data_IF_269119144196
#
_entry.id   IF_269119144196
#
_cell.length_a   1.000
_cell.length_b   1.000
_cell.length_c   1.000
_cell.angle_alpha   90.00
_cell.angle_beta   90.00
_cell.angle_gamma   90.00
#
_symmetry.space_group_name_H-M   'P 1'
#
loop_
_entity.id
_entity.type
_entity.pdbx_description
1 polymer ?
#
# COMPACT_ATOMS: atom_id res chain seq x y z
N UNK A 1 59.55 35.01 -10.32
CA UNK A 1 57.28 35.52 -10.40
C UNK A 1 57.18 35.27 -11.13
N UNK A 2 57.04 33.90 -11.30
CA UNK A 2 56.11 33.08 -12.77
C UNK A 2 55.41 31.72 -12.13
N UNK A 3 54.41 31.83 -11.27
CA UNK A 3 53.60 30.72 -10.22
C UNK A 3 52.22 31.04 -10.15
N UNK A 4 51.68 32.19 -11.17
CA UNK A 4 50.49 32.43 -11.39
C UNK A 4 49.69 32.27 -12.43
N UNK A 5 50.05 31.47 -13.31
CA UNK A 5 48.45 30.91 -14.50
C UNK A 5 48.20 29.69 -14.46
N UNK A 6 48.37 28.47 -13.65
CA UNK A 6 47.78 27.53 -13.93
C UNK A 6 46.74 26.97 -12.92
N UNK A 7 45.74 27.79 -12.54
CA UNK A 7 45.28 27.60 -11.39
C UNK A 7 43.60 28.09 -11.56
N UNK A 8 43.65 28.87 -12.53
CA UNK A 8 42.14 29.36 -13.21
C UNK A 8 41.04 28.36 -14.30
N UNK A 9 41.70 27.13 -14.34
CA UNK A 9 41.15 26.30 -15.61
C UNK A 9 40.21 24.74 -15.07
N UNK A 10 40.69 24.98 -13.52
CA UNK A 10 40.29 24.14 -13.21
C UNK A 10 39.12 24.58 -12.06
N UNK A 11 38.69 25.03 -12.18
CA UNK A 11 37.12 25.70 -10.89
C UNK A 11 36.21 25.68 -11.76
N UNK A 12 36.49 25.47 -13.13
CA UNK A 12 34.74 25.70 -13.59
C UNK A 12 33.75 24.73 -13.92
N UNK A 13 34.53 23.72 -13.71
CA UNK A 13 34.06 22.19 -13.85
C UNK A 13 33.50 22.11 -12.56
N UNK A 14 34.09 22.41 -11.47
CA UNK A 14 32.61 21.70 -10.27
C UNK A 14 31.64 22.56 -9.65
N UNK A 15 31.42 23.80 -10.72
CA UNK A 15 30.49 24.16 -9.96
C UNK A 15 29.07 23.60 -10.74
N UNK A 16 28.70 23.41 -12.22
CA UNK A 16 28.12 22.46 -12.59
C UNK A 16 27.28 21.34 -12.52
N UNK A 17 28.12 20.29 -11.41
CA UNK A 17 27.80 19.37 -10.65
C UNK A 17 26.95 19.77 -9.75
N UNK A 18 27.17 20.87 -8.96
CA UNK A 18 26.63 20.97 -7.26
C UNK A 18 24.90 21.32 -7.99
N UNK A 19 24.54 22.07 -9.24
CA UNK A 19 23.10 22.71 -9.02
C UNK A 19 22.19 21.46 -9.47
N UNK A 20 22.74 20.23 -10.19
CA UNK A 20 21.65 19.75 -10.79
C UNK A 20 21.24 18.66 -9.85
N UNK A 21 22.51 18.35 -8.53
CA UNK A 21 21.64 17.45 -7.52
C UNK A 21 20.45 17.91 -7.21
N UNK A 22 20.10 19.16 -6.80
CA UNK A 22 19.28 19.75 -6.40
C UNK A 22 17.87 19.51 -7.30
N UNK A 23 18.17 20.65 -8.03
CA UNK A 23 16.68 20.23 -9.46
C UNK A 23 16.01 19.06 -9.25
N UNK A 24 16.93 17.70 -9.49
CA UNK A 24 16.31 16.44 -10.11
C UNK A 24 15.72 16.02 -8.62
N UNK A 25 16.35 16.40 -7.18
CA UNK A 25 15.97 16.24 -6.08
C UNK A 25 13.57 16.45 -6.10
N UNK A 26 13.74 18.11 -6.41
CA UNK A 26 12.41 18.90 -6.40
C UNK A 26 11.56 18.06 -7.37
N UNK A 27 12.23 17.31 -8.88
CA UNK A 27 11.37 17.10 -9.51
C UNK A 27 10.57 15.47 -9.51
N UNK A 28 11.61 15.18 -8.25
CA UNK A 28 10.36 13.66 -8.17
C UNK A 28 8.87 14.34 -7.24
N UNK A 29 9.31 15.08 -6.28
CA UNK A 29 8.62 15.53 -5.15
C UNK A 29 7.24 16.76 -5.36
N UNK A 30 7.89 16.57 -7.17
CA UNK A 30 6.66 17.55 -8.02
C UNK A 30 5.03 16.71 -7.46
N UNK A 31 4.01 17.98 -7.48
CA UNK A 31 2.90 17.22 -7.61
C UNK A 31 1.88 16.84 -8.69
N UNK A 32 3.16 17.01 -10.18
CA UNK A 32 2.66 16.64 -11.20
C UNK A 32 2.84 15.34 -12.01
N UNK A 33 2.09 14.15 -11.15
CA UNK A 33 2.39 12.99 -10.88
C UNK A 33 0.47 12.21 -11.47
N UNK A 34 0.71 11.74 -13.10
CA UNK A 34 -0.02 11.61 -14.06
C UNK A 34 0.53 10.36 -14.40
N UNK A 35 -1.03 9.25 -14.36
CA UNK A 35 -0.61 8.46 -15.74
C UNK A 35 -0.20 8.77 -16.78
N UNK A 36 1.01 8.08 -17.95
CA UNK A 36 1.35 7.88 -18.94
C UNK A 36 0.56 7.09 -19.64
N UNK A 37 0.28 7.53 -21.42
CA UNK A 37 -0.48 6.54 -21.77
C UNK A 37 0.42 6.48 -22.90
N UNK A 38 1.44 5.40 -22.92
CA UNK A 38 2.26 4.92 -24.32
C UNK A 38 1.34 3.96 -24.99
N UNK A 39 1.19 4.06 -26.71
CA UNK A 39 0.89 3.30 -27.47
C UNK A 39 1.31 1.97 -27.57
N UNK A 40 2.73 1.54 -26.76
CA UNK A 40 2.76 0.30 -26.66
C UNK A 40 1.71 -0.69 -25.72
N UNK A 41 1.56 0.55 -24.85
CA UNK A 41 1.21 0.04 -23.80
C UNK A 41 -0.29 -0.76 -24.20
N UNK A 42 -0.85 -0.34 -24.81
CA UNK A 42 -2.38 -0.70 -25.09
C UNK A 42 -2.59 -1.81 -25.98
N UNK A 43 -1.93 -3.19 -25.28
CA UNK A 43 -2.19 -4.44 -25.21
C UNK A 43 -3.48 -5.15 -25.14
N UNK A 44 -4.02 -6.55 -26.37
CA UNK A 44 -5.43 -6.73 -25.79
C UNK A 44 -5.03 -7.53 -24.14
N UNK A 45 -6.39 -7.12 -23.99
CA UNK A 45 -6.87 -8.21 -22.46
C UNK A 45 -6.10 -7.07 -21.16
N UNK A 46 -5.91 -5.79 -21.33
CA UNK A 46 -5.03 -5.20 -20.14
C UNK A 46 -6.35 -3.66 -20.39
N UNK A 47 -6.22 -3.61 -19.12
CA UNK A 47 -7.37 -2.90 -18.26
C UNK A 47 -6.72 -1.56 -17.63
N UNK A 48 -7.25 0.00 -17.96
CA UNK A 48 -6.98 1.06 -17.35
C UNK A 48 -7.35 1.63 -16.53
N UNK A 49 -8.68 1.35 -16.46
CA UNK A 49 -9.80 1.27 -15.63
C UNK A 49 -10.23 -0.13 -14.87
N UNK A 50 -10.65 0.01 -13.22
CA UNK A 50 -11.22 -0.37 -12.85
C UNK A 50 -12.74 -0.90 -13.46
N UNK A 51 -12.79 -2.58 -13.30
CA UNK A 51 -13.55 -3.02 -14.14
C UNK A 51 -15.00 -3.36 -12.96
N UNK A 52 -16.60 -3.60 -13.92
CA UNK A 52 -17.63 -3.38 -13.30
C UNK A 52 -17.43 -4.97 -12.06
N UNK A 53 -17.64 -4.64 -11.49
CA UNK A 53 -17.41 -5.58 -10.15
C UNK A 53 -18.55 -6.44 -10.07
N UNK A 54 -18.51 -7.68 -9.75
CA UNK A 54 -19.17 -8.88 -9.22
C UNK A 54 -19.73 -8.62 -8.12
N UNK A 55 -19.45 -8.29 -7.30
CA UNK A 55 -20.28 -7.88 -5.63
C UNK A 55 -19.87 -6.86 -5.12
N UNK A 56 -21.03 -6.06 -4.21
CA UNK A 56 -21.24 -4.91 -3.62
C UNK A 56 -20.45 -4.90 -2.48
N UNK A 57 -19.53 -6.40 -1.72
CA UNK A 57 -18.88 -6.10 -0.58
C UNK A 57 -17.50 -5.48 -0.89
N UNK A 58 -16.53 -5.25 0.11
CA UNK A 58 -14.99 -4.62 -0.10
C UNK A 58 -14.02 -5.18 -0.50
N UNK A 59 -13.83 -4.74 -1.19
CA UNK A 59 -12.23 -5.47 -2.50
C UNK A 59 -11.05 -5.11 -1.75
N UNK A 60 -9.67 -5.73 -2.43
CA UNK A 60 -8.83 -5.38 -2.62
C UNK A 60 -8.18 -5.32 -4.15
N UNK A 61 -7.79 -4.23 -4.79
CA UNK A 61 -7.94 -4.31 -5.89
C UNK A 61 -6.36 -4.08 -6.56
N UNK A 62 -6.32 -4.31 -7.72
CA UNK A 62 -4.80 -4.37 -7.77
C UNK A 62 -4.45 -3.63 -8.86
N UNK A 63 -3.52 -2.86 -8.74
CA UNK A 63 -2.37 -2.05 -9.74
C UNK A 63 -1.16 -2.43 -10.20
N UNK A 64 -1.42 -3.02 -11.84
CA UNK A 64 0.26 -3.70 -12.07
C UNK A 64 0.72 -1.98 -12.54
N UNK A 65 1.86 -1.48 -11.62
CA UNK A 65 2.72 -0.26 -12.08
C UNK A 65 3.85 -0.59 -12.58
N UNK A 66 4.14 0.60 -13.77
CA UNK A 66 5.25 0.65 -14.20
C UNK A 66 5.95 1.99 -14.15
N UNK A 67 7.65 2.24 -14.27
CA UNK A 67 8.04 3.94 -14.59
C UNK A 67 7.86 3.80 -15.97
N UNK A 68 7.69 4.98 -15.83
CA UNK A 68 8.23 5.73 -17.63
C UNK A 68 8.95 5.15 -17.88
N UNK A 69 9.82 4.32 -17.91
CA UNK A 69 11.20 3.76 -18.30
C UNK A 69 11.35 2.27 -18.14
N UNK A 70 10.32 1.80 -17.43
CA UNK A 70 10.58 0.52 -17.10
C UNK A 70 9.97 -0.39 -18.38
N UNK A 71 10.90 -1.50 -18.42
CA UNK A 71 10.24 -2.43 -19.10
C UNK A 71 9.15 -2.78 -18.73
N UNK A 72 8.25 -3.30 -19.32
CA UNK A 72 6.53 -4.02 -19.34
C UNK A 72 6.61 -5.75 -19.52
N UNK A 73 6.65 -6.24 -18.40
CA UNK A 73 6.82 -7.88 -18.70
C UNK A 73 4.72 -8.09 -18.64
N UNK A 74 4.53 -7.37 -18.93
CA UNK A 74 2.54 -7.98 -19.20
C UNK A 74 2.31 -8.65 -18.43
N UNK A 75 2.95 -8.86 -16.70
CA UNK A 75 2.30 -9.18 -15.67
C UNK A 75 0.74 -9.10 -15.26
N UNK A 76 0.32 -7.88 -15.85
CA UNK A 76 -1.38 -7.89 -15.55
C UNK A 76 -2.25 -8.87 -16.41
N UNK A 77 -1.56 -9.43 -17.77
CA UNK A 77 -2.39 -9.64 -18.92
C UNK A 77 -1.58 -11.36 -19.20
N UNK A 78 -0.66 -11.69 -18.77
CA UNK A 78 0.02 -12.93 -18.92
C UNK A 78 0.02 -14.22 -17.54
N UNK A 79 -1.08 -13.45 -17.06
CA UNK A 79 -1.13 -14.25 -15.83
C UNK A 79 0.06 -14.51 -14.40
N UNK A 80 0.59 -13.83 -14.50
CA UNK A 80 2.16 -13.83 -13.59
C UNK A 80 1.54 -13.21 -12.69
N UNK A 81 0.88 -11.95 -12.48
CA UNK A 81 0.48 -11.27 -11.08
C UNK A 81 -0.55 -12.35 -10.78
N UNK A 82 -1.34 -12.97 -11.53
CA UNK A 82 -2.75 -13.95 -10.46
C UNK A 82 -1.43 -14.93 -10.17
N UNK A 83 -0.47 -15.46 -10.23
CA UNK A 83 0.20 -16.50 -9.63
C UNK A 83 1.14 -16.16 -8.53
N UNK A 84 1.35 -14.82 -8.19
CA UNK A 84 1.80 -13.90 -7.10
C UNK A 84 0.73 -14.28 -6.13
N UNK A 85 -0.30 -13.53 -6.82
CA UNK A 85 -1.68 -13.45 -5.68
C UNK A 85 -2.34 -14.70 -5.26
N UNK A 86 -2.01 -15.80 -6.30
CA UNK A 86 -2.27 -17.34 -5.46
C UNK A 86 -1.31 -17.56 -4.56
N UNK A 87 -0.07 -17.17 -4.72
CA UNK A 87 1.16 -17.67 -3.65
C UNK A 87 0.94 -16.77 -1.84
N UNK A 88 0.36 -15.50 -2.26
CA UNK A 88 -0.07 -15.22 -1.41
C UNK A 88 -0.77 -15.48 -0.30
N UNK A 89 -2.05 -16.22 -0.85
CA UNK A 89 -2.83 -16.40 -0.50
C UNK A 89 -3.15 -18.00 0.13
N UNK A 90 -2.19 -18.51 -0.35
CA UNK A 90 -1.75 -19.83 0.44
C UNK A 90 -0.67 -19.55 1.10
N UNK A 91 -0.17 -18.33 1.67
CA UNK A 91 0.52 -18.06 2.96
C UNK A 91 -0.12 -17.93 4.08
N UNK A 92 -0.96 -16.60 3.45
CA UNK A 92 -2.28 -16.11 4.60
C UNK A 92 -2.89 -16.70 4.67
N UNK A 93 -3.07 -17.70 4.53
CA UNK A 93 -4.36 -19.00 4.44
C UNK A 93 -4.27 -19.45 5.80
N UNK A 94 -2.29 -20.16 5.61
CA UNK A 94 -2.10 -21.00 6.50
C UNK A 94 -1.99 -19.61 7.71
N UNK A 95 -1.42 -18.49 7.52
CA UNK A 95 -0.81 -17.42 8.92
C UNK A 95 -2.28 -17.25 9.52
N UNK A 96 -3.28 -17.17 9.23
CA UNK A 96 -4.91 -16.47 9.74
C UNK A 96 -5.32 -17.76 10.18
N UNK A 97 -5.02 -18.99 9.93
CA UNK A 97 -5.51 -20.62 10.60
C UNK A 97 -4.68 -20.56 11.77
N UNK A 98 -3.38 -20.47 11.37
CA UNK A 98 -2.68 -20.61 13.12
C UNK A 98 -3.13 -19.53 13.94
N UNK A 99 -3.23 -18.52 13.45
CA UNK A 99 -3.37 -17.24 14.70
C UNK A 99 -5.01 -17.26 15.02
N UNK A 100 -5.78 -18.25 14.22
CA UNK A 100 -7.23 -17.68 14.82
C UNK A 100 -6.86 -18.86 15.98
N UNK A 101 -8.17 -18.76 16.76
CA UNK A 101 -8.48 -19.49 18.04
C UNK A 101 -9.42 -20.70 17.78
N UNK A 102 -10.20 -20.22 16.41
CA UNK A 102 -10.91 -21.26 16.38
C UNK A 102 -10.64 -22.15 15.26
N UNK A 103 -9.39 -22.32 14.86
CA UNK A 103 -8.33 -22.34 13.51
C UNK A 103 -9.31 -22.24 12.20
N UNK A 104 -10.24 -21.29 12.22
CA UNK A 104 -10.52 -20.70 11.06
C UNK A 104 -9.35 -20.21 9.71
N UNK A 105 -9.39 -20.47 8.66
CA UNK A 105 -8.21 -19.34 7.76
C UNK A 105 -9.65 -18.32 6.83
N UNK A 106 -8.69 -17.19 6.92
CA UNK A 106 -9.41 -16.18 5.94
C UNK A 106 -8.09 -15.47 5.06
N UNK A 107 -8.33 -14.79 4.11
CA UNK A 107 -7.45 -14.24 2.72
C UNK A 107 -8.53 -12.85 2.94
N UNK A 108 -7.17 -12.53 1.86
CA UNK A 108 -8.29 -10.97 1.43
C UNK A 108 -9.19 -10.84 0.17
N UNK A 109 -9.87 -10.69 0.06
CA UNK A 109 -11.24 -10.53 -0.84
C UNK A 109 -11.06 -9.55 -1.70
N UNK A 110 -10.05 -10.42 -2.62
CA UNK A 110 -9.42 -10.09 -4.06
C UNK A 110 -10.66 -9.19 -5.01
N UNK A 111 -10.14 -8.33 -5.59
CA UNK A 111 -11.28 -7.73 -6.73
C UNK A 111 -10.81 -8.34 -7.63
N UNK A 112 -12.16 -8.71 -8.68
CA UNK A 112 -12.70 -9.76 -9.84
C UNK A 112 -13.78 -9.38 -10.50
N UNK A 113 -13.31 -9.68 -12.08
CA UNK A 113 -14.05 -9.64 -12.88
C UNK A 113 -15.15 -10.35 -13.14
N UNK A 114 -16.34 -10.13 -14.13
CA UNK A 114 -17.35 -11.32 -14.55
C UNK A 114 -16.90 -12.26 -15.33
N UNK A 115 -15.96 -12.15 -15.55
CA UNK A 115 -14.78 -14.06 -15.95
C UNK A 115 -14.49 -14.48 -14.89
N UNK A 116 -14.34 -14.02 -13.80
CA UNK A 116 -13.47 -14.94 -12.30
C UNK A 116 -12.37 -14.73 -12.08
N UNK A 117 -11.84 -13.85 -13.21
CA UNK A 117 -10.28 -13.52 -12.92
C UNK A 117 -9.88 -12.11 -11.89
N UNK A 118 -9.02 -12.17 -11.60
CA UNK A 118 -8.04 -10.83 -10.94
C UNK A 118 -8.68 -9.41 -12.06
N UNK A 119 -9.42 -8.63 -11.30
CA UNK A 119 -9.64 -7.36 -11.62
C UNK A 119 -7.82 -6.30 -11.57
N UNK A 120 -7.24 -6.27 -12.76
CA UNK A 120 -6.35 -5.89 -12.64
C UNK A 120 -6.04 -4.68 -13.71
N UNK A 121 -5.40 -3.02 -12.91
CA UNK A 121 -5.61 -2.06 -13.82
C UNK A 121 -4.05 -1.74 -13.81
N UNK A 122 -3.67 -1.60 -14.99
CA UNK A 122 -2.53 -0.81 -15.45
C UNK A 122 -2.15 0.62 -15.51
N UNK A 123 -1.17 1.07 -14.36
CA UNK A 123 -0.95 2.18 -14.56
C UNK A 123 0.95 2.41 -14.82
N UNK A 124 0.99 3.00 -16.03
CA UNK A 124 2.45 3.86 -16.15
C UNK A 124 2.06 4.93 -15.78
N UNK A 125 3.34 5.24 -14.92
CA UNK A 125 3.65 6.60 -14.31
C UNK A 125 4.93 7.37 -14.73
N UNK A 126 4.39 9.11 -15.27
CA UNK A 126 5.21 9.60 -15.61
C UNK A 126 6.81 10.31 -14.89
N UNK A 127 6.92 8.74 -14.44
CA UNK A 127 8.40 8.82 -13.32
C UNK A 127 9.38 7.81 -14.21
N UNK A 128 10.71 8.58 -14.20
CA UNK A 128 11.67 7.37 -14.67
C UNK A 128 12.79 6.65 -13.43
N UNK A 129 12.92 5.84 -13.34
CA UNK A 129 13.78 5.23 -12.66
C UNK A 129 14.96 6.01 -12.00
N UNK A 130 15.57 6.82 -12.95
CA UNK A 130 16.73 7.88 -12.55
C UNK A 130 16.04 9.05 -11.47
N UNK A 131 14.86 9.83 -11.70
CA UNK A 131 13.80 10.73 -10.94
C UNK A 131 13.77 9.90 -9.64
N UNK A 132 13.27 8.10 -9.64
CA UNK A 132 12.94 7.86 -8.50
C UNK A 132 14.27 7.04 -7.47
N UNK A 133 15.51 7.03 -7.95
CA UNK A 133 16.39 6.89 -7.16
C UNK A 133 16.74 8.44 -6.20
N UNK A 134 16.57 9.51 -6.82
CA UNK A 134 17.11 10.67 -6.01
C UNK A 134 16.36 10.88 -5.16
N UNK A 135 15.21 10.76 -4.34
CA UNK A 135 14.22 10.95 -3.48
C UNK A 135 14.92 10.82 -2.42
N UNK A 136 16.08 11.70 -1.37
CA UNK A 136 16.16 11.66 0.10
C UNK A 136 15.95 10.30 1.26
N UNK A 137 14.27 11.08 1.04
CA UNK A 137 13.83 10.00 2.01
C UNK A 137 12.24 9.90 1.46
N UNK A 138 11.86 9.01 1.62
CA UNK A 138 10.15 8.92 1.23
C UNK A 138 10.01 8.51 -0.55
N UNK A 139 8.86 7.69 -0.71
CA UNK A 139 8.25 7.31 -1.88
C UNK A 139 8.23 8.75 -2.99
N UNK A 140 8.90 9.55 -2.45
CA UNK A 140 8.80 11.06 -3.36
C UNK A 140 7.28 11.68 -3.00
N UNK A 141 7.19 11.44 -1.52
CA UNK A 141 5.80 12.05 -1.44
C UNK A 141 4.59 11.03 -1.40
N UNK A 142 5.08 10.14 -1.18
CA UNK A 142 4.41 8.98 -2.03
C UNK A 142 3.00 8.89 -3.47
N UNK A 143 4.32 9.12 -4.26
CA UNK A 143 4.15 9.67 -6.10
C UNK A 143 2.85 8.65 -5.81
N UNK A 144 3.33 7.25 -6.07
CA UNK A 144 2.22 5.95 -6.49
C UNK A 144 0.85 6.24 -5.86
N UNK A 145 0.45 6.35 -4.53
CA UNK A 145 -0.65 6.60 -4.17
C UNK A 145 -1.00 7.98 -4.48
N UNK A 146 -0.49 9.35 -4.86
CA UNK A 146 -0.85 10.60 -5.14
C UNK A 146 -1.36 10.13 -6.94
N UNK A 147 -0.76 9.50 -7.64
CA UNK A 147 -1.28 9.00 -9.25
C UNK A 147 -2.38 8.42 -9.26
N UNK A 148 -2.16 6.67 -8.50
CA UNK A 148 -3.35 6.04 -8.28
C UNK A 148 -4.64 6.49 -8.01
N UNK A 149 -4.62 7.21 -6.63
CA UNK A 149 -6.08 8.00 -6.61
C UNK A 149 -6.30 9.31 -7.50
N UNK A 150 -5.88 10.13 -7.50
CA UNK A 150 -5.86 10.86 -8.82
C UNK A 150 -6.62 10.35 -9.84
N UNK A 151 -6.51 9.44 -10.68
CA UNK A 151 -6.41 8.06 -11.91
C UNK A 151 -8.15 8.23 -11.33
N UNK A 152 -8.37 8.23 -10.08
CA UNK A 152 -10.30 7.69 -9.84
C UNK A 152 -9.98 6.23 -9.01
N UNK A 153 -9.07 5.61 -8.60
CA UNK A 153 -8.98 4.81 -8.00
C UNK A 153 -9.39 4.95 -6.70
N UNK A 154 -10.13 5.68 -6.24
CA UNK A 154 -10.54 6.34 -5.19
C UNK A 154 -12.22 5.48 -4.39
N UNK A 155 -12.46 4.67 -4.76
CA UNK A 155 -13.45 4.20 -4.33
C UNK A 155 -13.33 3.80 -2.47
N UNK A 156 -13.94 4.07 -1.56
CA UNK A 156 -13.75 3.76 -0.26
C UNK A 156 -14.04 2.55 -0.26
N UNK A 157 -14.73 1.90 -0.62
CA UNK A 157 -15.05 0.09 -0.60
C UNK A 157 -13.92 -0.43 -1.15
N UNK A 158 -12.92 0.22 -1.50
CA UNK A 158 -11.66 -0.52 -2.31
C UNK A 158 -10.16 -0.12 -1.48
N UNK A 159 -9.40 -1.05 -0.85
CA UNK A 159 -7.87 -1.11 -0.57
C UNK A 159 -7.31 -1.54 -2.28
N UNK A 160 -5.89 -0.65 -2.31
CA UNK A 160 -5.45 -0.59 -3.50
C UNK A 160 -4.41 -1.53 -3.72
N UNK A 161 -3.89 -2.48 -3.75
CA UNK A 161 -2.17 -3.37 -3.73
C UNK A 161 -1.63 -2.40 -5.44
N UNK A 162 -1.02 -1.36 -4.84
CA UNK A 162 0.14 -1.21 -6.35
C UNK A 162 1.29 -2.27 -6.51
N UNK A 163 1.34 -3.29 -7.09
CA UNK A 163 2.41 -3.84 -7.64
C UNK A 163 2.93 -3.42 -8.64
N UNK A 164 4.17 -2.84 -7.84
CA UNK A 164 4.90 -2.40 -9.06
C UNK A 164 6.16 -2.92 -9.71
N UNK A 165 5.89 -3.37 -11.39
CA UNK A 165 7.13 -4.05 -11.81
C UNK A 165 8.56 -3.30 -11.95
N UNK A 166 9.22 -2.96 -11.48
CA UNK A 166 10.40 -2.19 -11.29
C UNK A 166 11.06 -2.48 -10.12
N UNK A 167 12.29 -1.98 -10.47
CA UNK A 167 13.55 -1.47 -8.94
C UNK A 167 12.89 -0.45 -8.18
N UNK A 168 12.64 -0.42 -7.11
CA UNK A 168 12.44 0.71 -6.25
C UNK A 168 13.65 0.34 -5.19
N UNK A 169 13.80 2.09 -4.39
CA UNK A 169 15.01 1.83 -3.50
C UNK A 169 14.46 1.04 -2.05
N UNK A 170 13.17 1.83 -1.73
CA UNK A 170 12.31 1.73 -0.76
C UNK A 170 12.02 0.15 -0.48
N UNK A 171 11.46 -0.19 0.75
CA UNK A 171 10.84 -1.52 0.88
C UNK A 171 9.53 -1.37 0.78
N UNK A 172 9.28 -2.43 0.41
CA UNK A 172 7.35 -2.39 0.41
C UNK A 172 6.71 -1.39 2.08
N UNK A 173 5.67 -0.68 1.49
CA UNK A 173 5.11 0.28 2.32
C UNK A 173 3.34 0.46 2.27
N UNK A 174 2.99 0.81 3.28
CA UNK A 174 1.66 1.37 3.06
C UNK A 174 1.63 3.14 3.29
N UNK A 175 0.64 3.61 2.97
CA UNK A 175 0.09 5.05 3.19
C UNK A 175 -0.81 5.61 3.89
N UNK A 176 -1.58 4.14 4.49
CA UNK A 176 -2.67 4.32 5.31
C UNK A 176 -3.51 3.81 4.47
N UNK A 177 -4.74 4.00 4.94
CA UNK A 177 -5.88 3.66 3.63
C UNK A 177 -6.02 4.46 2.72
N UNK A 178 -6.33 4.41 1.60
CA UNK A 178 -6.19 3.61 1.22
C UNK A 178 -5.68 2.55 0.05
N UNK A 179 -4.37 2.30 0.15
CA UNK A 179 -3.02 1.97 -0.41
C UNK A 179 -2.23 1.31 0.47
N UNK A 180 -1.36 0.36 -0.32
CA UNK A 180 -0.56 0.17 -0.16
C UNK A 180 0.81 -0.66 -1.31
N UNK A 181 1.90 -0.78 -1.51
CA UNK A 181 2.88 -0.92 -2.55
C UNK A 181 3.68 -2.16 -2.11
N UNK A 182 4.07 -2.65 -3.20
CA UNK A 182 4.58 -3.81 -3.18
C UNK A 182 5.59 -4.05 -4.59
N UNK A 183 6.90 -3.99 -4.84
CA UNK A 183 7.74 -3.69 -6.03
C UNK A 183 8.38 -5.10 -6.39
N UNK A 184 8.50 -5.32 -7.53
CA UNK A 184 9.26 -6.87 -7.62
C UNK A 184 10.67 -6.75 -7.12
N UNK A 185 11.35 -5.47 -7.26
CA UNK A 185 12.76 -5.21 -6.50
C UNK A 185 12.94 -4.40 -5.55
N UNK A 186 13.46 -4.27 -4.26
CA UNK A 186 13.76 -3.51 -3.28
C UNK A 186 15.40 -3.64 -3.28
N UNK A 187 15.54 -2.23 -3.92
CA UNK A 187 17.25 -1.84 -3.72
C UNK A 187 17.54 -3.20 -4.70
N UNK A 188 18.73 -3.72 -4.52
CA UNK A 188 19.77 -4.67 -5.22
C UNK A 188 18.53 -6.27 -4.87
N UNK A 189 17.42 -6.20 -4.03
CA UNK A 189 17.03 -7.67 -3.68
C UNK A 189 15.63 -7.57 -4.58
N UNK A 190 15.53 -9.01 -4.87
CA UNK A 190 14.57 -9.54 -5.36
C UNK A 190 13.34 -9.98 -4.63
N UNK A 191 12.30 -9.76 -4.88
CA UNK A 191 10.80 -10.27 -4.39
C UNK A 191 10.80 -11.43 -4.53
N UNK A 192 10.30 -12.22 -3.28
CA UNK A 192 10.60 -13.44 -3.36
C UNK A 192 8.86 -14.17 -2.91
N UNK A 193 8.47 -15.74 -3.67
CA UNK A 193 6.71 -15.70 -3.32
C UNK A 193 6.69 -15.87 -1.98
N UNK A 194 7.43 -16.44 -0.53
CA UNK A 194 7.23 -16.07 0.70
C UNK A 194 7.15 -15.01 1.41
N UNK A 195 8.39 -13.67 0.48
CA UNK A 195 8.10 -12.56 1.19
C UNK A 195 6.82 -12.02 0.83
N UNK A 196 6.26 -12.21 -0.50
CA UNK A 196 5.22 -11.60 -1.23
C UNK A 196 3.77 -11.72 -0.27
N UNK A 197 4.00 -12.96 -0.04
CA UNK A 197 2.81 -13.16 1.28
C UNK A 197 2.29 -12.52 2.01
N UNK A 198 3.88 -12.39 2.96
CA UNK A 198 4.31 -11.52 4.03
C UNK A 198 3.82 -10.30 3.57
N UNK A 199 4.44 -9.69 3.18
CA UNK A 199 4.47 -8.37 2.48
C UNK A 199 3.07 -7.55 2.04
N UNK A 200 2.19 -8.85 1.87
CA UNK A 200 0.64 -8.53 1.00
C UNK A 200 -0.17 -8.60 2.21
N UNK A 201 0.26 -9.01 3.65
CA UNK A 201 -0.47 -9.02 4.60
C UNK A 201 -0.43 -7.92 5.50
N UNK A 202 1.18 -7.70 5.89
CA UNK A 202 1.57 -6.43 6.72
C UNK A 202 1.26 -5.52 6.41
N UNK A 203 1.08 -5.12 5.04
CA UNK A 203 1.27 -3.86 4.09
C UNK A 203 0.06 -3.42 4.46
N UNK A 204 -1.35 -4.55 4.22
CA UNK A 204 -2.14 -4.52 4.23
C UNK A 204 -3.11 -4.00 5.34
N UNK A 205 -2.83 -4.90 6.35
CA UNK A 205 -2.98 -4.36 7.83
C UNK A 205 -2.80 -3.25 7.71
N UNK A 206 -1.38 -2.51 7.34
CA UNK A 206 -1.21 -0.99 8.01
C UNK A 206 -1.89 -0.18 6.56
N UNK A 207 -2.39 -0.39 5.63
CA UNK A 207 -3.62 0.02 4.79
C UNK A 207 -5.02 0.29 5.25
N UNK A 208 -4.80 -0.78 6.07
CA UNK A 208 -6.46 -0.87 6.79
C UNK A 208 -6.51 0.19 8.40
N UNK A 209 -5.08 1.27 8.40
CA UNK A 209 -4.78 1.58 9.77
C UNK A 209 -4.14 0.75 10.87
N UNK A 210 -4.21 -0.40 10.79
CA UNK A 210 -4.17 -1.52 11.63
C UNK A 210 -2.03 -1.37 11.61
N UNK A 211 -1.40 -1.42 13.16
CA UNK A 211 -2.10 -1.77 14.38
C UNK A 211 -3.02 -0.25 15.06
N UNK A 212 -4.23 -0.56 15.65
CA UNK A 212 -4.58 0.82 16.07
C UNK A 212 -3.73 0.82 17.87
N UNK A 213 -3.76 2.66 18.23
CA UNK A 213 -3.49 2.44 19.17
C UNK A 213 -4.44 2.52 20.44
N UNK A 214 -5.20 1.72 20.30
CA UNK A 214 -6.14 1.44 21.67
C UNK A 214 -5.29 -0.60 21.78
N UNK A 215 -4.39 -1.04 21.26
CA UNK A 215 -3.78 -2.13 21.19
C UNK A 215 -2.75 -1.87 22.34
N UNK A 216 -2.85 -2.74 23.52
CA UNK A 216 -1.75 -2.84 24.54
C UNK A 216 -0.19 -2.72 23.89
N UNK A 217 0.43 -3.29 22.72
CA UNK A 217 1.48 -2.96 22.33
C UNK A 217 1.64 -2.17 21.33
N UNK A 218 0.98 -1.17 20.50
CA UNK A 218 1.21 -0.17 19.96
C UNK A 218 2.22 0.38 20.00
N UNK A 219 3.23 1.02 18.74
CA UNK A 219 4.26 1.61 18.80
C UNK A 219 4.09 2.59 17.55
N UNK A 220 5.35 3.27 17.71
CA UNK A 220 5.01 4.48 16.38
C UNK A 220 4.98 3.70 14.67
N UNK A 221 3.79 4.28 14.09
CA UNK A 221 3.93 4.00 12.38
C UNK A 221 3.03 2.43 12.57
N UNK A 222 2.34 2.25 13.52
CA UNK A 222 1.12 1.29 13.10
C UNK A 222 1.47 -0.11 13.28
N UNK A 223 2.88 -0.51 14.82
CA UNK A 223 3.88 -1.47 15.03
C UNK A 223 3.44 -2.21 15.71
N UNK A 224 3.79 -2.92 16.72
CA UNK A 224 3.97 -3.95 18.08
C UNK A 224 5.29 -3.41 18.07
N UNK A 225 5.80 -3.14 19.37
CA UNK A 225 7.11 -2.94 19.75
C UNK A 225 7.91 -4.17 19.59
N UNK A 226 9.45 -3.74 19.41
CA UNK A 226 10.30 -4.92 18.97
C UNK A 226 9.86 -5.65 19.96
N UNK A 227 9.55 -7.18 19.20
CA UNK A 227 9.92 -8.73 20.07
C UNK A 227 10.45 -9.28 18.89
N UNK A 228 11.66 -9.37 19.02
CA UNK A 228 12.58 -10.33 18.13
C UNK A 228 12.45 -11.75 18.40
N UNK A 229 12.24 -12.27 19.61
CA UNK A 229 11.96 -13.45 20.10
C UNK A 229 10.14 -13.89 19.55
N UNK A 230 9.27 -13.70 19.45
CA UNK A 230 8.02 -14.02 18.82
C UNK A 230 8.28 -14.04 17.61
N UNK A 231 8.88 -13.19 16.49
CA UNK A 231 8.40 -12.55 15.34
C UNK A 231 7.37 -12.35 14.82
N UNK A 232 6.31 -11.28 15.65
CA UNK A 232 5.65 -11.04 15.75
C UNK A 232 5.47 -9.74 13.79
N UNK A 233 4.72 -10.56 13.14
CA UNK A 233 5.29 -9.87 11.64
C UNK A 233 4.64 -8.33 11.86
N UNK A 234 3.80 -7.84 12.87
CA UNK A 234 3.86 -6.26 12.69
C UNK A 234 4.42 -5.51 13.72
N UNK A 235 5.66 -6.64 14.27
CA UNK A 235 6.72 -5.54 14.93
C UNK A 235 7.50 -4.77 14.43
N UNK A 236 8.05 -3.54 14.47
CA UNK A 236 9.03 -2.39 14.48
C UNK A 236 10.19 -2.83 13.43
N UNK A 237 10.63 -3.99 14.62
CA UNK A 237 11.76 -4.91 13.70
C UNK A 237 11.48 -6.12 13.86
N UNK A 238 10.51 -7.05 13.03
CA UNK A 238 10.81 -8.59 12.86
C UNK A 238 12.16 -8.95 13.00
N UNK A 239 11.57 -9.62 14.02
CA UNK A 239 12.55 -10.67 14.69
C UNK A 239 13.33 -11.98 13.75
N UNK A 240 14.13 -12.93 14.23
CA UNK A 240 14.50 -13.86 13.36
C UNK A 240 13.36 -14.97 13.98
N UNK A 241 12.41 -14.71 13.72
CA UNK A 241 11.03 -15.79 14.21
C UNK A 241 10.19 -16.18 13.31
N UNK A 242 8.91 -16.97 13.18
CA UNK A 242 8.31 -17.46 11.86
C UNK A 242 7.87 -16.41 11.45
N UNK A 243 7.90 -14.81 11.61
CA UNK A 243 6.75 -14.28 10.91
C UNK A 243 5.42 -14.32 11.41
N UNK A 244 5.31 -14.31 12.32
CA UNK A 244 3.84 -14.96 13.45
C UNK A 244 2.70 -13.61 13.27
N UNK A 245 1.46 -14.15 13.04
CA UNK A 245 0.59 -13.30 13.25
C UNK A 245 -0.32 -13.42 14.25
N UNK A 246 0.22 -11.70 15.36
CA UNK A 246 -0.35 -12.13 16.79
C UNK A 246 0.03 -13.02 17.53
N UNK A 247 1.23 -13.17 17.56
CA UNK A 247 1.70 -14.42 18.60
C UNK A 247 0.90 -14.89 19.94
N UNK A 248 0.43 -13.99 20.37
CA UNK A 248 -0.66 -14.06 21.99
C UNK A 248 -1.60 -13.68 21.59
N UNK A 249 -1.95 -13.48 20.22
CA UNK A 249 -3.71 -12.59 19.76
C UNK A 249 -4.22 -11.75 20.93
N UNK A 250 -3.49 -10.27 21.56
CA UNK A 250 -3.49 -9.55 22.10
C UNK A 250 -3.42 -8.24 21.85
N UNK A 251 -3.12 -7.87 20.20
CA UNK A 251 -2.59 -6.65 19.83
C UNK A 251 -3.46 -6.08 18.94
N UNK A 252 -4.00 -7.03 17.86
CA UNK A 252 -4.26 -6.67 16.55
C UNK A 252 -4.80 -8.16 15.80
N UNK A 253 -5.01 -9.23 16.15
CA UNK A 253 -5.48 -10.29 15.43
C UNK A 253 -6.34 -11.13 16.37
N UNK A 254 -7.27 -11.39 15.72
CA UNK A 254 -8.50 -12.36 16.95
C UNK A 254 -8.16 -12.43 18.81
N UNK A 255 -8.28 -11.12 19.28
CA UNK A 255 -8.13 -10.50 20.37
C UNK A 255 -9.21 -10.12 21.15
N UNK A 256 -9.39 -10.05 22.39
CA UNK A 256 -10.41 -9.69 23.14
C UNK A 256 -10.65 -8.57 23.72
N UNK A 257 -10.31 -7.69 23.46
CA UNK A 257 -10.23 -6.04 23.30
C UNK A 257 -11.02 -5.45 23.22
N UNK A 258 -12.31 -4.90 23.78
CA UNK A 258 -13.78 -4.91 22.92
C UNK A 258 -14.02 -3.23 22.79
N UNK A 259 -12.84 -2.42 22.37
CA UNK A 259 -13.17 -1.39 22.08
C UNK A 259 -11.92 -0.82 20.75
N UNK A 260 -11.62 -1.76 20.60
CA UNK A 260 -9.89 -2.01 19.69
C UNK A 260 -10.79 -2.75 18.14
N UNK A 261 -10.67 -2.31 17.00
CA UNK A 261 -10.86 -3.09 16.14
C UNK A 261 -10.16 -4.48 15.87
N UNK A 262 -10.32 -5.35 15.78
CA UNK A 262 -9.87 -6.76 15.71
C UNK A 262 -9.84 -6.73 13.69
N UNK A 263 -8.74 -6.95 13.77
CA UNK A 263 -8.45 -7.13 12.18
C UNK A 263 -8.67 -8.51 11.41
N UNK A 264 -9.28 -9.03 12.22
CA UNK A 264 -9.76 -10.56 11.17
C UNK A 264 -11.30 -10.07 11.15
N UNK A 265 -11.68 -8.87 11.93
CA UNK A 265 -13.10 -8.51 11.26
C UNK A 265 -13.24 -7.43 10.13
N UNK A 266 -12.19 -7.41 9.88
CA UNK A 266 -12.10 -6.48 8.74
C UNK A 266 -12.84 -6.66 7.69
N UNK A 267 -13.94 -6.11 7.01
CA UNK A 267 -14.40 -6.27 5.98
C UNK A 267 -13.71 -6.38 4.87
N UNK A 268 -12.38 -6.64 4.58
CA UNK A 268 -11.40 -6.89 3.15
C UNK A 268 -11.44 -8.25 3.67
N UNK A 269 -11.48 -8.73 4.66
CA UNK A 269 -10.98 -10.66 4.85
C UNK A 269 -12.26 -11.23 4.34
N UNK A 270 -12.22 -12.55 3.78
CA UNK A 270 -12.86 -13.92 3.08
C UNK A 270 -12.46 -15.11 3.92
N UNK A 271 -13.69 -16.08 4.61
CA UNK A 271 -15.35 -15.02 4.70
C UNK A 271 -14.79 -13.85 5.43
N UNK A 272 -15.76 -13.43 5.66
CA UNK A 272 -16.59 -11.83 6.49
C UNK A 272 -16.62 -12.42 7.63
N UNK A 273 -16.39 -11.65 8.83
CA UNK A 273 -16.67 -12.56 10.37
C UNK A 273 -18.17 -11.74 10.83
N UNK A 274 -18.46 -12.72 11.63
CA UNK A 274 -20.18 -12.04 11.86
C UNK A 274 -20.00 -10.78 12.56
N UNK A 275 -18.69 -10.30 12.92
CA UNK A 275 -18.71 -8.83 13.64
C UNK A 275 -17.73 -7.62 13.26
N UNK A 276 -18.30 -7.84 11.42
CA UNK A 276 -17.30 -6.82 10.87
C UNK A 276 -17.16 -5.49 10.83
N UNK A 277 -15.98 -4.95 10.60
CA UNK A 277 -15.93 -2.84 10.72
C UNK A 277 -15.29 -2.64 9.06
N UNK A 278 -15.38 -1.52 9.13
CA UNK A 278 -14.78 -1.13 7.72
C UNK A 278 -13.59 -0.23 7.95
N UNK A 279 -12.83 -0.75 7.31
CA UNK A 279 -11.25 0.32 7.87
C UNK A 279 -11.42 2.04 7.01
N UNK A 280 -12.08 2.50 6.29
CA UNK A 280 -12.54 3.36 5.83
C UNK A 280 -13.24 3.87 6.70
N UNK A 281 -14.42 3.86 7.67
CA UNK A 281 -14.83 4.25 8.15
C UNK A 281 -14.33 4.55 9.68
N UNK A 282 -13.44 3.99 10.13
CA UNK A 282 -12.76 4.09 11.51
C UNK A 282 -11.32 5.16 11.49
N UNK A 283 -10.66 4.76 9.67
CA UNK A 283 -9.55 5.72 9.79
C UNK A 283 -9.88 7.13 9.06
N UNK A 284 -10.82 7.17 8.31
CA UNK A 284 -11.61 8.63 7.35
C UNK A 284 -12.94 9.13 7.81
N UNK A 285 -13.56 8.87 8.41
CA UNK A 285 -15.07 9.06 8.78
C UNK A 285 -14.92 9.58 10.11
N UNK A 286 -16.07 10.40 10.69
CA UNK A 286 -16.27 10.29 11.64
C UNK A 286 -17.61 9.33 12.61
N UNK A 287 -17.68 9.01 13.91
CA UNK A 287 -18.54 8.08 14.40
C UNK A 287 -19.53 7.84 13.95
N UNK A 288 -20.30 9.60 13.67
CA UNK A 288 -21.68 9.56 13.61
C UNK A 288 -21.93 9.00 11.98
N UNK A 289 -20.66 9.43 11.16
CA UNK A 289 -21.40 8.82 9.96
C UNK A 289 -20.91 6.98 9.69
N UNK A 290 -20.51 6.14 10.59
CA UNK A 290 -20.34 4.69 10.32
C UNK A 290 -21.50 4.11 10.10
N UNK A 291 -21.89 3.16 9.31
CA UNK A 291 -22.39 2.42 9.42
C UNK A 291 -22.32 0.87 9.14
N UNK A 292 -21.25 -0.05 9.37
CA UNK A 292 -20.98 -1.28 9.42
C UNK A 292 -20.31 -1.29 10.51
N UNK A 293 -19.68 -0.26 11.35
CA UNK A 293 -19.19 -0.27 12.39
C UNK A 293 -18.91 -0.26 13.60
N UNK A 294 -18.73 -0.69 14.54
CA UNK A 294 -19.66 -0.69 16.00
C UNK A 294 -19.24 0.04 16.48
N UNK A 295 -19.98 1.02 16.53
CA UNK A 295 -19.77 2.53 17.76
C UNK A 295 -18.93 2.66 18.55
N UNK A 296 -18.51 1.63 19.78
CA UNK A 296 -17.54 1.21 20.44
C UNK A 296 -16.22 1.08 20.35
N UNK A 297 -16.15 1.08 18.78
CA UNK A 297 -14.66 1.15 18.53
C UNK A 297 -13.73 2.29 18.47
N UNK A 298 -12.52 2.40 19.24
CA UNK A 298 -11.75 3.65 18.52
C UNK A 298 -11.84 4.19 17.30
N UNK A 299 -11.42 5.36 16.93
CA UNK A 299 -10.84 5.84 15.74
C UNK A 299 -9.37 5.67 15.59
N UNK A 300 -8.71 5.73 14.28
CA UNK A 300 -7.52 5.80 14.49
C UNK A 300 -7.15 7.25 13.75
N UNK A 301 -6.28 7.76 14.37
CA UNK A 301 -6.29 8.96 14.63
C UNK A 301 -5.48 9.80 13.13
N UNK A 302 -4.45 9.02 11.75
CA UNK A 302 -4.07 9.59 11.66
C UNK A 302 -3.53 9.11 10.33
N UNK A 303 -4.46 7.88 9.36
CA UNK A 303 -4.22 7.31 8.20
C UNK A 303 -5.26 7.40 7.10
N UNK A 304 -5.66 8.26 7.17
CA UNK A 304 -7.04 8.98 6.19
C UNK A 304 -5.81 9.20 5.04
N UNK A 305 -5.52 8.68 3.65
CA UNK A 305 -4.79 9.52 2.99
C UNK A 305 -5.41 10.27 1.99
N UNK A 306 -6.94 9.70 2.01
CA UNK A 306 -7.97 10.93 1.48
C UNK A 306 -7.75 12.21 1.70
N UNK A 307 -8.11 12.52 2.99
CA UNK A 307 -7.82 13.96 3.71
C UNK A 307 -6.36 14.69 3.80
N UNK A 308 -5.54 13.44 4.36
CA UNK A 308 -4.47 13.85 5.07
C UNK A 308 -2.97 13.96 3.54
N UNK A 309 -3.00 13.54 2.52
CA UNK A 309 -2.29 13.34 0.96
C UNK A 309 -2.24 14.93 1.38
N UNK A 310 -0.85 15.50 0.49
CA UNK A 310 -0.11 16.83 0.39
C UNK A 310 -1.28 17.64 -0.58
N UNK A 311 -1.22 16.87 -1.54
CA UNK A 311 -1.67 17.26 -2.88
C UNK A 311 -3.43 16.31 -3.39
N UNK A 312 -4.13 15.78 -2.15
CA UNK A 312 -5.15 15.01 -2.48
C UNK A 312 -6.22 15.75 -1.00
N UNK A 313 -7.43 16.08 -1.38
CA UNK A 313 -7.87 17.03 -0.51
C UNK A 313 -8.99 16.41 -0.54
N UNK A 314 -9.54 15.15 -0.66
CA UNK A 314 -11.26 14.98 -0.57
C UNK A 314 -11.43 15.59 0.90
N UNK A 315 -12.32 16.38 0.72
CA UNK A 315 -13.62 16.65 1.60
C UNK A 315 -14.68 15.94 2.11
N UNK A 316 -15.01 15.14 0.82
CA UNK A 316 -16.32 14.73 0.82
C UNK A 316 -15.81 13.06 0.16
N UNK A 317 -16.99 12.29 0.14
CA UNK A 317 -16.68 11.27 -0.62
C UNK A 317 -18.00 10.49 -0.42
N UNK A 318 -18.76 9.75 -1.43
CA UNK A 318 -19.27 9.04 -1.94
C UNK A 318 -19.10 7.66 -1.04
N UNK A 319 -19.74 6.88 0.31
CA UNK A 319 -19.94 5.93 0.73
C UNK A 319 -21.49 5.64 1.27
N UNK A 320 -21.97 4.09 0.26
CA UNK A 320 -23.14 3.73 0.23
C UNK A 320 -24.06 4.85 0.10
N UNK A 321 -23.86 5.27 -1.10
CA UNK A 321 -24.88 5.96 -1.41
C UNK A 321 -25.22 7.58 -0.88
N UNK A 322 -24.37 7.78 0.10
CA UNK A 322 -24.55 8.80 1.13
C UNK A 322 -23.22 9.93 1.01
N UNK A 323 -23.07 11.03 0.73
CA UNK A 323 -22.15 11.86 0.40
C UNK A 323 -21.67 12.05 1.93
N UNK A 324 -20.31 11.48 2.55
CA UNK A 324 -19.71 11.70 3.87
C UNK A 324 -18.89 12.73 3.80
N UNK A 325 -18.14 12.93 5.13
CA UNK A 325 -17.23 14.28 5.41
C UNK A 325 -16.05 13.34 6.10
N UNK A 326 -15.29 13.61 5.31
CA UNK A 326 -13.84 12.88 5.85
C UNK A 326 -13.30 13.78 6.90
N UNK A 327 -12.20 13.14 7.89
CA UNK A 327 -11.73 13.71 8.89
C UNK A 327 -10.48 13.96 8.85
N UNK A 328 -10.31 15.37 8.86
CA UNK A 328 -8.88 16.13 8.89
C UNK A 328 -7.66 16.07 9.86
#
# INVERSE_FOLDING_TARGET
MNLIKTILTLFFCFSVFSLNSFSYADACYSPDTKPLLLEEDKKPGRYFEDQPDITDEHQVHIIYSLLADSKDNEGDINGDVEKWIKNADKWILKKTKQANKSGESQTLRWDKRKDGKLDISFIRINKTSKLMKKSQYGSCDNVFARTILKHGFNDPKKIYLNFGDFKFKEWPYSVGFPLFNIFTKHGSEKLTKQDFGYFVLHESLHAMGGIYECSPNYFEGHNTKNNKSSGDLMARQVGSGKRNLDPKNDDYWDHNISDCPDMRDSVFFTPTSSTPYSPFEITCLNKEDWIISNKNLKNSIDDCYYSSGRDLKFSTMKYNGKEVKLRK
#
